data_IF_446505292935
#
_entry.id   IF_446505292935
#
_cell.length_a   1.000
_cell.length_b   1.000
_cell.length_c   1.000
_cell.angle_alpha   90.00
_cell.angle_beta   90.00
_cell.angle_gamma   90.00
#
_symmetry.space_group_name_H-M   'P 1'
#
loop_
_entity.id
_entity.type
_entity.pdbx_description
1 polymer ?
#
# COMPACT_ATOMS: atom_id res chain seq x y z
N UNK A 1 6.20 38.68 -37.01
CA UNK A 1 5.76 39.32 -35.10
C UNK A 1 6.01 37.92 -33.87
N UNK A 2 6.94 37.71 -33.11
CA UNK A 2 7.36 36.53 -32.21
C UNK A 2 6.29 36.21 -31.52
N UNK A 3 5.70 35.14 -31.04
CA UNK A 3 5.01 34.89 -29.84
C UNK A 3 5.34 35.59 -28.80
N UNK A 4 6.70 36.17 -28.35
CA UNK A 4 6.63 36.48 -27.01
C UNK A 4 5.82 38.04 -27.34
N UNK A 5 6.11 38.63 -28.54
CA UNK A 5 5.07 39.95 -28.40
C UNK A 5 3.49 40.08 -28.46
N UNK A 6 2.66 38.65 -28.46
CA UNK A 6 1.35 38.09 -27.90
C UNK A 6 1.37 38.43 -26.46
N UNK A 7 1.93 37.86 -25.64
CA UNK A 7 2.24 37.52 -23.95
C UNK A 7 1.68 39.11 -23.69
N UNK A 8 0.37 39.24 -22.37
CA UNK A 8 0.77 40.48 -21.44
C UNK A 8 1.47 39.99 -20.36
N UNK A 9 2.19 40.95 -20.70
CA UNK A 9 3.59 41.28 -19.69
C UNK A 9 2.94 42.14 -18.36
N UNK A 10 1.93 42.83 -18.83
CA UNK A 10 1.38 43.97 -17.82
C UNK A 10 0.86 43.27 -16.33
N UNK A 11 0.17 41.91 -16.87
CA UNK A 11 -0.18 41.05 -15.79
C UNK A 11 0.67 41.17 -14.26
N UNK A 12 1.98 40.63 -14.73
CA UNK A 12 3.06 40.64 -13.35
C UNK A 12 2.86 42.04 -12.83
N UNK A 13 2.23 43.07 -12.98
CA UNK A 13 2.47 44.92 -12.30
C UNK A 13 1.23 45.04 -11.49
N UNK A 14 0.57 43.66 -11.53
CA UNK A 14 -0.83 43.55 -11.05
C UNK A 14 -0.62 43.11 -9.75
N UNK A 15 -1.44 43.77 -8.36
CA UNK A 15 -1.38 43.12 -7.04
C UNK A 15 -2.20 41.58 -7.27
N UNK A 16 -2.98 41.64 -7.87
CA UNK A 16 -3.81 40.59 -8.30
C UNK A 16 -3.38 39.35 -8.22
N UNK A 17 -2.33 39.33 -9.53
CA UNK A 17 -1.47 37.95 -9.82
C UNK A 17 -1.26 37.76 -8.61
N UNK A 18 -0.38 38.29 -7.73
CA UNK A 18 0.92 38.10 -6.53
C UNK A 18 -0.03 37.32 -5.64
N UNK A 19 -1.12 38.02 -5.12
CA UNK A 19 -1.92 37.22 -4.65
C UNK A 19 -2.56 35.66 -4.88
N UNK A 20 -3.18 35.85 -5.78
CA UNK A 20 -3.81 34.95 -6.93
C UNK A 20 -2.11 33.44 -6.59
N UNK A 21 -1.57 33.78 -7.09
CA UNK A 21 0.07 33.16 -7.21
C UNK A 21 0.11 32.18 -5.48
N UNK A 22 0.04 33.46 -4.66
CA UNK A 22 0.27 32.90 -3.36
C UNK A 22 -0.84 31.88 -2.79
N UNK A 23 -1.99 32.17 -3.51
CA UNK A 23 -3.03 30.59 -3.21
C UNK A 23 -2.83 29.87 -3.75
N UNK A 24 -2.29 29.69 -4.85
CA UNK A 24 -2.09 28.75 -5.62
C UNK A 24 -0.75 27.73 -5.10
N UNK A 25 0.14 28.56 -4.96
CA UNK A 25 1.59 27.49 -4.00
C UNK A 25 0.68 27.27 -2.41
N UNK A 26 -0.12 27.60 -1.91
CA UNK A 26 -0.79 27.07 -1.14
C UNK A 26 -1.73 26.07 -0.58
N UNK A 27 -2.50 26.57 -2.30
CA UNK A 27 -3.38 24.78 -2.49
C UNK A 27 -2.77 23.84 -3.08
N UNK A 28 -1.93 24.10 -4.07
CA UNK A 28 -0.72 22.82 -4.40
C UNK A 28 -0.07 22.53 -3.31
N UNK A 29 0.48 23.54 -2.74
CA UNK A 29 1.26 22.78 -1.58
C UNK A 29 0.52 21.61 -0.46
N UNK A 30 -0.41 22.08 -0.24
CA UNK A 30 -1.83 21.25 0.95
C UNK A 30 -2.07 20.17 0.05
N UNK A 31 -2.39 20.07 -1.44
CA UNK A 31 -2.43 18.85 -1.73
C UNK A 31 -1.67 17.90 -2.09
N UNK A 32 -0.11 18.63 -2.16
CA UNK A 32 1.10 17.43 -2.68
C UNK A 32 1.82 17.14 -1.27
N UNK A 33 0.81 17.53 0.17
CA UNK A 33 1.24 17.62 0.90
C UNK A 33 0.40 15.93 1.62
N UNK A 34 -0.95 16.64 1.50
CA UNK A 34 -2.11 15.43 1.78
C UNK A 34 -1.58 13.94 0.89
N UNK A 35 -1.10 14.12 -0.28
CA UNK A 35 -0.60 12.58 -1.23
C UNK A 35 0.34 12.35 -0.80
N UNK A 36 1.46 12.67 -0.56
CA UNK A 36 2.68 11.94 0.07
C UNK A 36 2.29 11.47 1.36
N UNK A 37 1.57 12.06 2.35
CA UNK A 37 1.15 11.80 3.61
C UNK A 37 0.55 10.30 3.30
N UNK A 38 -0.54 10.34 2.62
CA UNK A 38 -1.53 9.30 2.00
C UNK A 38 -0.53 8.00 1.57
N UNK A 39 0.59 8.09 0.83
CA UNK A 39 1.64 7.52 0.31
C UNK A 39 2.46 6.68 1.63
N UNK A 40 2.70 7.68 2.57
CA UNK A 40 3.83 7.55 3.88
C UNK A 40 2.98 6.34 4.99
N UNK A 41 1.29 6.68 4.64
CA UNK A 41 0.60 5.74 5.52
C UNK A 41 0.15 4.83 4.84
N UNK A 42 0.37 4.46 3.60
CA UNK A 42 -0.16 3.40 2.52
C UNK A 42 1.22 2.42 2.90
N UNK A 43 2.66 3.21 2.86
CA UNK A 43 3.64 1.92 3.43
C UNK A 43 3.85 1.08 4.15
N UNK A 44 2.86 1.90 5.76
CA UNK A 44 2.91 1.29 6.89
C UNK A 44 1.44 0.29 6.45
N UNK A 45 0.66 0.81 5.55
CA UNK A 45 -0.52 -0.35 5.88
C UNK A 45 -0.35 -1.61 4.62
N UNK A 46 0.65 -1.40 3.41
CA UNK A 46 1.16 -2.40 2.96
C UNK A 46 2.20 -3.45 3.43
N UNK A 47 2.48 -3.14 4.70
CA UNK A 47 3.56 -4.24 5.22
C UNK A 47 4.46 -4.71 4.42
N UNK A 48 5.12 -4.02 3.16
CA UNK A 48 6.68 -4.50 2.29
C UNK A 48 7.70 -4.65 3.16
N UNK A 49 7.28 -4.39 4.97
CA UNK A 49 8.60 -4.67 5.77
C UNK A 49 8.04 -5.51 6.87
N UNK A 50 6.74 -5.77 6.60
CA UNK A 50 6.08 -6.74 7.53
C UNK A 50 6.46 -8.15 8.04
N UNK A 51 6.83 -8.74 8.59
CA UNK A 51 6.99 -10.55 8.99
C UNK A 51 5.74 -11.16 7.93
N UNK A 52 6.23 -11.66 7.12
CA UNK A 52 5.21 -13.05 6.49
C UNK A 52 4.32 -13.39 7.31
N UNK A 53 3.14 -12.79 6.76
CA UNK A 53 1.62 -13.22 8.20
C UNK A 53 1.63 -14.78 7.61
N UNK A 54 2.02 -15.40 9.04
CA UNK A 54 2.01 -17.34 8.76
C UNK A 54 0.68 -17.53 8.28
N UNK A 55 1.44 -18.48 6.96
CA UNK A 55 0.28 -19.30 6.32
C UNK A 55 -0.99 -19.50 7.41
N UNK A 56 -2.00 -19.59 7.51
CA UNK A 56 -2.88 -20.00 7.76
C UNK A 56 -2.64 -21.72 7.93
N UNK A 57 -2.34 -22.28 9.57
CA UNK A 57 -2.92 -23.55 9.13
C UNK A 57 -3.96 -24.68 8.61
N UNK A 58 -3.23 -25.59 7.73
CA UNK A 58 -4.02 -26.10 6.60
C UNK A 58 -4.04 -27.39 7.63
N UNK A 59 -5.58 -27.60 8.28
CA UNK A 59 -5.83 -28.62 9.25
C UNK A 59 -6.68 -29.91 8.46
N UNK A 60 -6.01 -31.21 8.01
CA UNK A 60 -7.36 -31.92 7.56
C UNK A 60 -7.72 -33.04 8.13
N UNK A 61 -8.92 -33.20 8.18
CA UNK A 61 -9.46 -34.19 8.92
C UNK A 61 -9.42 -35.72 8.22
N UNK A 62 -8.60 -36.67 8.98
CA UNK A 62 -8.33 -37.97 8.54
C UNK A 62 -9.12 -38.85 8.37
N UNK A 63 -9.59 -39.98 7.98
CA UNK A 63 -10.25 -41.03 8.98
C UNK A 63 -9.32 -41.85 9.94
N UNK A 64 -8.03 -41.64 10.14
CA UNK A 64 -7.35 -42.73 10.68
C UNK A 64 -6.84 -43.53 10.37
N UNK A 65 -7.00 -43.99 9.36
CA UNK A 65 -6.87 -45.75 8.61
C UNK A 65 -5.72 -46.30 9.21
N UNK A 66 -5.58 -47.58 9.87
CA UNK A 66 -4.28 -47.95 10.09
C UNK A 66 -3.97 -48.40 8.64
N UNK A 67 -2.28 -48.32 8.99
CA UNK A 67 -1.58 -48.77 7.64
C UNK A 67 -1.92 -47.85 6.71
N UNK A 68 -2.99 -47.05 6.38
CA UNK A 68 -2.72 -46.19 5.21
C UNK A 68 -2.64 -44.46 5.49
N UNK A 69 -3.10 -43.75 6.43
CA UNK A 69 -3.23 -42.53 6.89
C UNK A 69 -2.20 -42.19 8.28
N UNK A 70 -2.33 -43.05 9.22
CA UNK A 70 -1.57 -43.30 10.28
C UNK A 70 -0.25 -43.09 10.54
N UNK A 71 0.30 -43.20 9.07
CA UNK A 71 1.97 -42.69 9.62
C UNK A 71 1.67 -40.85 9.09
N UNK A 72 1.16 -39.93 9.03
CA UNK A 72 0.72 -38.70 8.20
C UNK A 72 -0.41 -37.82 9.01
N UNK A 73 -1.27 -38.62 9.80
CA UNK A 73 -2.29 -38.40 10.88
C UNK A 73 -1.65 -38.15 12.41
N UNK A 74 -2.21 -37.04 13.24
CA UNK A 74 -2.09 -36.80 14.66
C UNK A 74 -2.73 -37.99 15.54
N UNK A 75 -2.75 -37.80 16.39
CA UNK A 75 -3.39 -38.65 17.64
C UNK A 75 -5.09 -38.37 17.49
N UNK A 76 -4.88 -37.01 16.88
CA UNK A 76 -6.78 -36.84 16.91
C UNK A 76 -7.26 -36.65 15.75
N UNK A 77 -6.15 -37.87 14.86
CA UNK A 77 -7.04 -37.93 13.70
C UNK A 77 -7.07 -36.85 12.36
N UNK A 78 -6.00 -35.48 12.23
CA UNK A 78 -5.71 -34.80 11.61
C UNK A 78 -4.38 -34.79 11.15
N UNK A 79 -4.44 -34.39 9.95
CA UNK A 79 -3.69 -33.97 8.86
C UNK A 79 -2.99 -32.29 9.15
N UNK A 80 -1.86 -32.39 9.46
CA UNK A 80 -1.65 -30.81 9.96
C UNK A 80 -0.07 -30.51 9.20
N UNK A 81 -0.77 -29.25 8.03
CA UNK A 81 0.53 -28.99 7.36
C UNK A 81 2.00 -28.50 7.75
N UNK A 82 1.45 -27.86 8.83
CA UNK A 82 3.36 -27.75 9.67
C UNK A 82 4.14 -28.59 10.83
N UNK A 83 3.51 -30.10 10.54
CA UNK A 83 4.10 -31.50 10.94
C UNK A 83 4.59 -31.88 9.66
N UNK A 84 4.32 -31.45 8.73
CA UNK A 84 5.09 -31.74 7.24
C UNK A 84 6.16 -31.46 6.58
N UNK A 85 6.25 -29.88 7.10
CA UNK A 85 7.56 -29.61 6.77
C UNK A 85 8.90 -30.57 7.40
N UNK A 86 10.04 -30.41 6.40
CA UNK A 86 10.88 -31.18 6.13
C UNK A 86 12.09 -30.47 6.93
#
# INVERSE_FOLDING_TARGET
MGMLDQADWGVFKRSETWKAFGVAVVLFGVIAYAGLSLFDSMDEIFESDAEPAPIPEIIIQSLNRTGIEENYTNSDGEIRLSEMRG
#
